data_IF_392386186110
#
_entry.id   IF_392386186110
#
_cell.length_a   1.000
_cell.length_b   1.000
_cell.length_c   1.000
_cell.angle_alpha   90.00
_cell.angle_beta   90.00
_cell.angle_gamma   90.00
#
_symmetry.space_group_name_H-M   'P 1'
#
loop_
_entity.id
_entity.type
_entity.pdbx_description
1 polymer ?
#
# COMPACT_ATOMS: atom_id res chain seq x y z
N UNK A 1 7.13 -17.71 73.48
CA UNK A 1 8.51 -17.36 72.25
C UNK A 1 7.85 -17.21 71.10
N UNK A 2 7.21 -16.39 70.16
CA UNK A 2 6.46 -16.29 69.49
C UNK A 2 8.03 -15.95 68.10
N UNK A 3 8.14 -17.12 67.03
CA UNK A 3 8.26 -16.96 65.89
C UNK A 3 7.78 -15.86 64.79
N UNK A 4 8.07 -14.99 64.12
CA UNK A 4 7.87 -14.38 63.33
C UNK A 4 8.18 -14.96 61.75
N UNK A 5 7.37 -15.80 61.34
CA UNK A 5 7.53 -15.97 59.94
C UNK A 5 7.81 -14.93 58.72
N UNK A 6 8.55 -14.10 58.33
CA UNK A 6 9.04 -13.23 57.51
C UNK A 6 8.64 -13.52 55.66
N UNK A 7 7.34 -13.93 55.44
CA UNK A 7 7.21 -14.02 53.86
C UNK A 7 7.79 -12.96 52.80
N UNK A 8 9.09 -13.33 52.09
CA UNK A 8 9.65 -12.14 51.24
C UNK A 8 8.79 -12.89 50.02
N UNK A 9 7.60 -11.81 49.94
CA UNK A 9 6.90 -11.43 47.93
C UNK A 9 7.69 -11.35 47.33
N UNK A 10 8.31 -12.09 46.24
CA UNK A 10 9.78 -11.56 45.47
C UNK A 10 9.01 -11.07 44.31
N UNK A 11 8.14 -10.01 43.88
CA UNK A 11 7.50 -8.99 42.44
C UNK A 11 8.78 -9.47 41.78
N UNK A 12 8.62 -10.49 40.46
CA UNK A 12 9.25 -10.76 39.47
C UNK A 12 8.25 -9.79 38.73
N UNK A 13 8.99 -8.56 38.53
CA UNK A 13 8.32 -7.82 37.28
C UNK A 13 8.73 -8.35 35.77
N UNK A 14 7.95 -8.59 35.21
CA UNK A 14 8.04 -9.38 33.79
C UNK A 14 8.00 -8.24 32.60
N UNK A 15 9.34 -7.35 32.76
CA UNK A 15 9.57 -7.13 31.67
C UNK A 15 8.82 -7.65 30.54
N UNK A 16 7.88 -7.01 29.49
CA UNK A 16 7.45 -7.22 28.14
C UNK A 16 8.33 -6.17 27.30
N UNK A 17 9.05 -6.89 26.84
CA UNK A 17 9.85 -6.50 25.71
C UNK A 17 9.00 -6.44 24.65
N UNK A 18 7.85 -5.17 24.29
CA UNK A 18 7.28 -5.17 23.17
C UNK A 18 8.61 -4.80 21.87
N UNK A 19 8.63 -5.99 21.33
CA UNK A 19 9.77 -5.53 20.01
C UNK A 19 9.33 -4.50 19.27
N UNK A 20 10.18 -3.45 19.19
CA UNK A 20 9.46 -2.54 17.89
C UNK A 20 9.21 -3.02 16.92
N UNK A 21 7.93 -2.10 15.96
CA UNK A 21 7.75 -2.50 15.23
C UNK A 21 8.88 -3.16 13.76
N UNK A 22 8.62 -3.67 12.97
CA UNK A 22 9.60 -4.08 11.64
C UNK A 22 9.84 -2.81 11.13
N UNK A 23 10.33 -2.10 11.06
CA UNK A 23 10.95 -0.89 10.16
C UNK A 23 11.20 -1.05 8.62
N UNK A 24 10.11 -0.60 7.79
CA UNK A 24 9.95 -1.14 6.39
C UNK A 24 11.12 -0.17 6.02
N UNK A 25 12.21 -1.23 5.98
CA UNK A 25 13.25 -0.45 5.35
C UNK A 25 13.40 0.62 4.15
N UNK A 26 13.84 1.87 3.77
CA UNK A 26 13.96 2.68 3.30
C UNK A 26 15.24 3.42 3.13
N UNK A 27 15.72 3.29 1.97
CA UNK A 27 14.82 3.02 0.65
C UNK A 27 14.95 1.50 0.44
N UNK A 28 14.30 1.19 -0.19
CA UNK A 28 13.95 -0.53 -0.43
C UNK A 28 13.24 -0.37 -2.14
N UNK A 29 13.84 -1.32 -2.87
CA UNK A 29 13.61 -1.87 -3.93
C UNK A 29 13.04 -3.22 -4.00
N UNK A 30 12.15 -3.66 -3.07
CA UNK A 30 11.46 -4.51 -3.09
C UNK A 30 10.73 -5.20 -4.27
N UNK A 31 11.23 -6.83 -4.48
CA UNK A 31 10.77 -7.47 -5.27
C UNK A 31 9.74 -8.41 -4.89
N UNK A 32 8.25 -8.27 -4.67
CA UNK A 32 7.63 -8.73 -4.12
C UNK A 32 7.61 -10.35 -4.46
N UNK A 33 7.76 -10.81 -4.90
CA UNK A 33 8.07 -12.39 -5.72
C UNK A 33 9.69 -13.28 -5.04
N UNK A 34 10.27 -11.97 -4.45
CA UNK A 34 11.53 -12.75 -3.21
C UNK A 34 10.91 -13.07 -1.76
N UNK A 35 9.86 -12.39 -1.65
CA UNK A 35 9.30 -11.94 -0.13
C UNK A 35 8.55 -13.92 0.03
N UNK A 36 8.88 -13.74 1.41
CA UNK A 36 7.84 -14.91 1.99
C UNK A 36 6.57 -14.74 1.88
N UNK A 37 5.82 -16.44 2.38
CA UNK A 37 4.62 -16.38 1.84
C UNK A 37 4.31 -16.35 3.44
N UNK A 38 2.87 -15.42 3.85
CA UNK A 38 2.67 -15.40 5.16
C UNK A 38 1.04 -16.10 5.29
N UNK A 39 0.61 -16.48 6.66
CA UNK A 39 -0.83 -16.76 6.60
C UNK A 39 -1.62 -15.47 7.04
N UNK A 40 -2.21 -15.42 6.47
CA UNK A 40 -4.00 -14.16 6.83
C UNK A 40 -5.18 -15.42 7.70
N UNK A 41 -5.13 -14.81 8.55
CA UNK A 41 -6.23 -15.50 9.75
C UNK A 41 -7.77 -14.69 8.82
N UNK A 42 -7.81 -13.91 8.32
CA UNK A 42 -8.97 -13.08 7.72
C UNK A 42 -9.36 -13.79 6.50
N UNK A 43 -8.30 -14.31 5.68
CA UNK A 43 -8.59 -14.96 4.74
C UNK A 43 -8.16 -16.09 4.39
N UNK A 44 -8.82 -17.41 4.89
CA UNK A 44 -8.25 -18.81 4.93
C UNK A 44 -8.11 -19.40 3.86
N UNK A 45 -6.90 -19.98 3.56
CA UNK A 45 -6.84 -20.89 2.30
C UNK A 45 -6.18 -20.08 1.11
N UNK A 46 -5.75 -19.07 1.36
CA UNK A 46 -4.85 -18.15 0.75
C UNK A 46 -3.44 -18.28 0.85
N UNK A 47 -2.89 -17.79 -0.32
CA UNK A 47 -1.39 -17.30 -0.40
C UNK A 47 -0.61 -16.14 -0.44
N UNK A 48 -0.68 -15.44 0.37
CA UNK A 48 0.12 -13.96 0.97
C UNK A 48 1.15 -13.94 1.05
N UNK A 49 1.78 -12.55 0.80
CA UNK A 49 2.71 -11.95 0.88
C UNK A 49 2.95 -10.80 1.05
N UNK A 50 3.41 -10.09 2.65
CA UNK A 50 2.91 -9.13 3.22
C UNK A 50 3.56 -8.04 2.82
N UNK A 51 3.24 -7.46 2.25
CA UNK A 51 4.33 -6.07 1.84
C UNK A 51 5.10 -5.08 2.59
N UNK A 52 3.89 -4.61 3.46
CA UNK A 52 3.69 -3.47 4.73
C UNK A 52 2.94 -4.15 6.10
N UNK A 53 2.92 -3.56 6.93
CA UNK A 53 2.64 -3.82 7.90
C UNK A 53 2.67 -3.16 9.69
N UNK A 54 1.66 -2.84 10.12
CA UNK A 54 1.86 -2.15 11.16
C UNK A 54 1.20 -3.01 12.11
N UNK A 55 2.14 -3.77 13.27
CA UNK A 55 1.55 -4.78 14.23
C UNK A 55 0.82 -3.70 15.33
N UNK A 56 1.02 -2.39 15.63
CA UNK A 56 0.19 -1.77 16.29
C UNK A 56 -0.85 -1.42 16.18
N UNK A 57 -0.84 -0.90 14.91
CA UNK A 57 -2.85 -0.93 14.15
C UNK A 57 -3.17 -1.75 13.37
N UNK A 58 -2.21 -2.67 13.22
CA UNK A 58 -2.88 -3.88 12.15
C UNK A 58 -2.96 -3.42 11.24
N UNK A 59 -2.48 -2.17 10.86
CA UNK A 59 -2.54 -2.47 8.87
C UNK A 59 -1.91 -3.14 8.10
N UNK A 60 -2.42 -3.85 7.19
CA UNK A 60 -1.44 -4.60 6.52
C UNK A 60 -1.50 -4.50 5.07
N UNK A 61 -0.75 -4.38 4.12
CA UNK A 61 -0.53 -3.95 2.79
C UNK A 61 0.01 -5.50 2.08
N UNK A 62 -1.04 -6.41 1.15
CA UNK A 62 -0.51 -7.20 0.97
C UNK A 62 -0.49 -7.63 -0.65
N UNK A 63 0.00 -8.89 -1.21
CA UNK A 63 -0.49 -9.42 -2.11
C UNK A 63 -0.57 -10.86 -1.68
N UNK A 64 -2.26 -11.14 -2.63
CA UNK A 64 -2.97 -12.59 -1.99
C UNK A 64 -3.00 -13.02 -3.76
N UNK A 65 -2.80 -14.59 -3.43
CA UNK A 65 -2.93 -15.39 -4.67
C UNK A 65 -4.34 -15.72 -3.70
N UNK A 66 -5.30 -16.00 -4.54
CA UNK A 66 -6.56 -16.69 -4.42
C UNK A 66 -6.72 -18.14 -5.76
N UNK A 67 -6.52 -18.64 -4.88
CA UNK A 67 -6.96 -20.25 -5.58
C UNK A 67 -8.20 -20.52 -6.06
N UNK A 68 -8.27 -21.52 -7.37
CA UNK A 68 -9.64 -21.68 -7.70
C UNK A 68 -10.44 -22.15 -7.33
N UNK A 69 -12.11 -22.15 -7.22
CA UNK A 69 -13.00 -22.34 -6.14
C UNK A 69 -12.82 -22.02 -4.58
N UNK A 70 -12.11 -20.65 -4.40
CA UNK A 70 -11.95 -20.22 -3.31
C UNK A 70 -12.93 -18.86 -2.84
N UNK A 71 -13.69 -18.93 -1.78
CA UNK A 71 -14.80 -18.52 -0.97
C UNK A 71 -14.20 -17.69 -0.10
N UNK A 72 -14.37 -16.99 0.46
CA UNK A 72 -14.27 -15.80 1.72
C UNK A 72 -15.04 -14.52 2.34
N UNK A 73 -14.88 -13.92 2.57
CA UNK A 73 -15.41 -12.45 3.02
C UNK A 73 -14.79 -11.23 3.48
N UNK A 74 -14.89 -10.49 2.74
CA UNK A 74 -14.65 -8.98 3.18
C UNK A 74 -15.12 -7.74 3.27
N UNK A 75 -14.76 -6.97 4.21
CA UNK A 75 -15.46 -5.76 4.63
C UNK A 75 -16.26 -6.23 6.06
N UNK A 76 -16.90 -5.25 6.63
CA UNK A 76 -18.22 -5.38 7.23
C UNK A 76 -17.41 -4.90 8.50
N UNK A 77 -16.18 -4.86 9.12
CA UNK A 77 -15.82 -4.23 10.32
C UNK A 77 -16.12 -2.96 10.70
N UNK A 78 -16.47 -2.50 11.45
CA UNK A 78 -16.55 -1.49 12.23
C UNK A 78 -15.11 -0.32 12.13
N UNK A 79 -14.11 -1.04 12.37
CA UNK A 79 -13.04 -0.39 12.90
C UNK A 79 -11.88 -0.32 11.75
N UNK A 80 -12.17 -0.77 10.34
CA UNK A 80 -11.56 -1.57 9.35
C UNK A 80 -12.03 -0.65 8.26
N UNK A 81 -11.24 0.02 7.29
CA UNK A 81 -11.55 -0.08 5.63
C UNK A 81 -10.94 -1.28 4.82
N UNK A 82 -11.12 -1.82 3.78
CA UNK A 82 -10.51 -2.78 3.25
C UNK A 82 -10.23 -2.32 1.46
N UNK A 83 -9.29 -2.53 0.90
CA UNK A 83 -9.31 -1.56 -0.47
C UNK A 83 -8.43 -3.12 -1.14
N UNK A 84 -8.71 -3.13 -2.19
CA UNK A 84 -8.00 -4.44 -2.92
C UNK A 84 -8.22 -3.86 -4.64
N UNK A 85 -7.16 -4.33 -5.75
CA UNK A 85 -7.09 -4.13 -6.59
C UNK A 85 -6.48 -5.19 -7.26
N UNK A 86 -7.30 -5.49 -8.38
CA UNK A 86 -7.26 -7.14 -9.46
C UNK A 86 -6.03 -7.12 -10.17
N UNK A 87 -4.78 -7.62 -10.24
CA UNK A 87 -3.72 -7.96 -10.47
C UNK A 87 -4.05 -8.48 -11.86
N UNK A 88 -4.37 -10.11 -11.65
CA UNK A 88 -5.03 -11.14 -12.76
C UNK A 88 -5.80 -11.53 -12.02
N UNK A 89 -6.33 -12.64 -13.10
CA UNK A 89 -7.90 -13.46 -12.66
C UNK A 89 -8.96 -12.83 -12.81
N UNK A 90 -9.86 -13.36 -12.02
CA UNK A 90 -11.55 -12.89 -11.67
C UNK A 90 -11.55 -12.34 -10.22
N UNK A 91 -12.11 -11.94 -10.14
CA UNK A 91 -13.12 -12.21 -8.06
C UNK A 91 -14.42 -11.59 -8.21
N UNK A 92 -15.13 -12.50 -8.27
CA UNK A 92 -16.60 -11.68 -7.95
C UNK A 92 -16.54 -11.28 -6.35
N UNK A 93 -17.45 -9.79 -6.22
CA UNK A 93 -17.23 -9.00 -4.86
C UNK A 93 -18.73 -9.09 -4.91
N UNK A 94 -19.45 -9.75 -4.27
CA UNK A 94 -21.11 -10.17 -4.17
C UNK A 94 -21.14 -10.76 -5.64
N UNK A 95 -22.51 -10.07 -5.99
CA UNK A 95 -22.32 -10.06 -7.90
C UNK A 95 -21.42 -9.30 -8.72
N UNK A 96 -20.69 -8.88 -8.40
CA UNK A 96 -19.75 -7.37 -8.90
C UNK A 96 -18.71 -8.25 -9.39
N UNK A 97 -18.93 -8.76 -10.74
CA UNK A 97 -17.58 -9.14 -11.86
C UNK A 97 -16.30 -8.29 -11.68
N UNK A 98 -15.00 -8.40 -11.37
CA UNK A 98 -13.72 -7.68 -11.02
C UNK A 98 -12.96 -8.35 -12.10
N UNK A 99 -11.94 -7.84 -12.72
CA UNK A 99 -11.34 -8.73 -13.75
C UNK A 99 -10.30 -7.82 -13.42
N UNK A 100 -9.15 -8.14 -14.11
CA UNK A 100 -7.52 -7.55 -13.73
C UNK A 100 -7.68 -6.08 -14.30
N UNK A 101 -7.29 -4.98 -13.60
CA UNK A 101 -8.03 -3.78 -13.65
C UNK A 101 -9.01 -3.33 -12.75
N UNK A 102 -9.52 -4.32 -11.94
CA UNK A 102 -10.76 -4.03 -11.07
C UNK A 102 -10.35 -3.63 -9.73
N UNK A 103 -11.23 -2.69 -9.28
CA UNK A 103 -10.72 -1.78 -7.97
C UNK A 103 -12.24 -2.11 -6.82
N UNK A 104 -11.74 -2.15 -5.71
CA UNK A 104 -12.94 -2.23 -4.96
C UNK A 104 -12.39 -1.23 -3.35
N UNK A 105 -13.24 -0.65 -2.80
CA UNK A 105 -12.82 0.39 -1.79
C UNK A 105 -14.24 0.09 -0.42
N UNK A 106 -13.84 -0.82 0.40
CA UNK A 106 -15.08 -0.78 1.56
C UNK A 106 -14.68 -0.07 2.91
N UNK A 107 -15.49 0.75 2.68
CA UNK A 107 -15.63 1.82 3.82
C UNK A 107 -15.77 1.36 5.01
N UNK A 108 -14.98 1.40 6.82
CA UNK A 108 -15.29 0.61 7.98
C UNK A 108 -17.03 0.70 8.13
N UNK A 109 -17.11 -0.22 8.78
CA UNK A 109 -18.44 -0.37 9.26
C UNK A 109 -19.73 -0.79 7.83
N UNK A 110 -19.19 -0.53 6.47
CA UNK A 110 -19.71 -1.09 5.41
C UNK A 110 -20.34 -2.77 5.58
N UNK A 111 -21.39 -2.98 4.74
CA UNK A 111 -21.64 -4.52 5.35
C UNK A 111 -20.30 -5.80 4.85
N UNK A 112 -20.21 -7.07 4.85
CA UNK A 112 -19.45 -7.61 4.40
C UNK A 112 -19.68 -7.98 3.23
N UNK A 113 -18.98 -8.12 2.46
CA UNK A 113 -19.39 -8.57 0.86
C UNK A 113 -18.49 -10.05 0.85
N UNK A 114 -19.40 -11.07 0.11
CA UNK A 114 -18.96 -12.34 0.08
C UNK A 114 -17.94 -11.80 -1.40
N UNK A 115 -17.20 -12.43 -1.30
CA UNK A 115 -15.82 -12.82 -2.43
C UNK A 115 -15.70 -14.25 -2.68
N UNK A 116 -15.60 -14.59 -4.15
CA UNK A 116 -15.39 -15.41 -4.42
C UNK A 116 -14.82 -15.54 -6.02
N UNK A 117 -14.09 -16.60 -6.23
CA UNK A 117 -12.52 -16.56 -7.50
C UNK A 117 -13.34 -18.11 -8.28
N UNK A 118 -13.86 -18.23 -9.06
CA UNK A 118 -13.89 -19.54 -10.45
C UNK A 118 -12.55 -19.91 -10.51
N UNK A 119 -11.85 -19.17 -10.71
CA UNK A 119 -10.60 -19.95 -11.64
C UNK A 119 -9.30 -19.55 -10.89
N UNK A 120 -9.83 -18.57 -9.98
CA UNK A 120 -8.33 -18.34 -9.16
C UNK A 120 -8.05 -16.75 -9.48
N UNK A 121 -7.29 -15.83 -8.39
CA UNK A 121 -7.25 -14.71 -8.53
C UNK A 121 -6.08 -14.45 -8.09
N UNK A 122 -4.98 -13.30 -8.60
CA UNK A 122 -4.58 -12.29 -7.97
C UNK A 122 -4.41 -11.06 -7.56
N UNK A 123 -4.47 -10.38 -6.67
CA UNK A 123 -4.83 -9.08 -5.83
C UNK A 123 -4.08 -8.62 -5.20
N UNK A 124 -4.02 -7.32 -4.98
CA UNK A 124 -3.58 -6.53 -3.86
C UNK A 124 -4.47 -6.14 -2.58
N UNK A 125 -4.55 -6.44 -1.87
CA UNK A 125 -5.29 -6.04 -0.05
C UNK A 125 -4.73 -5.19 0.66
N UNK A 126 -5.52 -4.45 1.12
CA UNK A 126 -5.38 -3.72 2.18
C UNK A 126 -5.97 -2.90 3.39
N UNK A 127 -5.65 -3.66 4.42
CA UNK A 127 -6.70 -3.06 5.62
C UNK A 127 -6.07 -2.17 6.08
N UNK A 128 -6.84 -1.07 6.14
CA UNK A 128 -6.61 0.26 7.05
C UNK A 128 -7.43 0.67 8.14
N UNK A 129 -7.27 1.24 9.34
CA UNK A 129 -7.86 1.70 10.80
C UNK A 129 -9.31 2.47 9.96
N UNK A 130 -10.03 2.65 10.71
CA UNK A 130 -11.08 3.50 10.28
C UNK A 130 -10.66 4.84 10.83
N UNK A 131 -10.73 5.72 9.79
CA UNK A 131 -10.32 6.86 9.59
C UNK A 131 -11.69 8.10 10.12
N UNK A 132 -11.86 8.54 11.59
CA UNK A 132 -13.06 9.21 12.25
C UNK A 132 -13.06 10.66 10.65
N UNK A 133 -12.26 11.00 10.50
CA UNK A 133 -12.61 12.58 9.19
C UNK A 133 -12.89 11.33 7.85
N UNK A 134 -12.96 10.25 7.61
CA UNK A 134 -13.13 9.72 6.18
C UNK A 134 -15.12 10.14 6.29
N UNK A 135 -15.11 11.00 4.49
CA UNK A 135 -16.21 11.01 4.40
C UNK A 135 -17.10 9.89 3.36
N UNK A 136 -16.30 8.86 3.08
CA UNK A 136 -17.03 7.80 2.48
C UNK A 136 -17.36 7.10 3.17
N UNK A 137 -18.93 6.57 3.22
CA UNK A 137 -20.00 6.19 3.91
C UNK A 137 -20.30 4.76 2.88
N UNK A 138 -20.18 4.94 1.36
CA UNK A 138 -20.50 3.75 0.65
C UNK A 138 -19.47 3.03 -0.09
N UNK A 139 -19.59 2.00 -0.36
CA UNK A 139 -18.69 1.11 -1.34
C UNK A 139 -17.98 1.76 -2.36
N UNK A 140 -16.84 1.80 -2.75
CA UNK A 140 -16.63 2.29 -4.45
C UNK A 140 -15.63 1.17 -5.05
N UNK A 141 -16.50 0.37 -6.12
CA UNK A 141 -16.29 -1.10 -6.91
C UNK A 141 -16.48 -0.34 -8.38
N UNK A 142 -15.16 -0.33 -9.23
CA UNK A 142 -14.84 0.06 -10.72
C UNK A 142 -13.82 -0.98 -11.41
N UNK A 143 -14.18 -0.91 -12.86
CA UNK A 143 -13.02 -1.16 -13.39
C UNK A 143 -12.53 -0.05 -14.33
N UNK A 144 -11.21 -0.05 -13.49
CA UNK A 144 -10.11 0.65 -14.12
C UNK A 144 -10.20 1.11 -15.84
N UNK A 145 -10.17 -0.17 -16.23
CA UNK A 145 -10.22 0.36 -18.11
C UNK A 145 -11.58 0.84 -18.28
N UNK A 146 -12.48 1.10 -17.73
CA UNK A 146 -13.44 2.21 -18.03
C UNK A 146 -12.78 3.44 -17.85
N UNK A 147 -11.94 4.05 -17.25
CA UNK A 147 -11.97 4.71 -16.68
C UNK A 147 -10.53 6.13 -17.36
N UNK A 148 -10.56 7.01 -18.45
CA UNK A 148 -10.04 7.86 -18.89
C UNK A 148 -8.50 8.14 -18.36
N UNK A 149 -7.45 8.48 -18.89
CA UNK A 149 -5.89 8.35 -18.42
C UNK A 149 -6.08 10.29 -18.67
N UNK A 150 -6.19 11.06 -17.44
CA UNK A 150 -5.71 12.32 -16.80
C UNK A 150 -4.40 12.49 -17.45
N UNK A 151 -4.10 13.90 -18.36
CA UNK A 151 -2.61 14.22 -17.78
C UNK A 151 -2.33 14.78 -16.45
N UNK A 152 -1.19 15.17 -16.82
CA UNK A 152 -0.37 15.61 -15.46
C UNK A 152 0.17 16.62 -16.07
N UNK A 153 0.92 17.81 -15.15
CA UNK A 153 2.04 18.45 -15.88
C UNK A 153 3.03 18.51 -15.91
N UNK A 154 3.74 16.97 -15.68
CA UNK A 154 4.74 15.99 -16.15
C UNK A 154 4.15 15.21 -17.73
N UNK A 155 5.53 16.05 -18.65
CA UNK A 155 5.07 14.71 -20.03
C UNK A 155 5.44 14.07 -19.99
N UNK A 156 4.27 12.81 -20.73
CA UNK A 156 4.66 11.28 -20.89
C UNK A 156 4.00 10.73 -19.60
N UNK A 157 3.36 11.90 -18.26
CA UNK A 157 3.27 10.96 -17.15
C UNK A 157 1.32 11.18 -17.06
N UNK A 158 0.41 10.07 -17.09
CA UNK A 158 -0.79 10.39 -17.15
C UNK A 158 -1.59 9.31 -15.47
N UNK A 159 -2.62 10.18 -15.28
CA UNK A 159 -2.85 9.71 -14.38
C UNK A 159 -4.74 8.86 -14.29
N UNK A 160 -5.04 7.74 -13.41
CA UNK A 160 -6.76 7.54 -13.18
C UNK A 160 -6.84 7.83 -11.99
N UNK A 161 -7.36 8.66 -11.44
CA UNK A 161 -7.88 8.45 -9.89
C UNK A 161 -9.06 7.19 -9.23
N UNK A 162 -8.75 6.66 -8.33
CA UNK A 162 -9.68 5.20 -8.13
C UNK A 162 -10.09 5.93 -7.28
N UNK A 163 -9.95 6.60 -6.14
CA UNK A 163 -10.70 6.47 -4.76
C UNK A 163 -9.52 7.93 -4.47
N UNK A 164 -10.32 9.22 -4.11
CA UNK A 164 -10.18 10.41 -3.19
C UNK A 164 -11.21 10.81 -2.06
N UNK A 165 -10.44 10.32 -0.96
CA UNK A 165 -11.72 11.05 0.28
C UNK A 165 -11.43 12.35 0.97
N UNK A 166 -12.38 13.44 0.74
CA UNK A 166 -12.32 14.70 0.31
C UNK A 166 -11.87 14.98 2.32
N UNK A 167 -12.47 14.05 3.45
CA UNK A 167 -12.19 14.26 4.52
C UNK A 167 -10.87 14.06 4.80
N UNK A 168 -10.38 13.08 4.72
CA UNK A 168 -8.77 12.67 5.01
C UNK A 168 -8.19 13.24 4.11
N UNK A 169 -8.40 13.21 2.66
CA UNK A 169 -7.08 13.84 1.57
C UNK A 169 -6.36 12.46 1.24
N UNK A 170 -7.13 10.89 1.80
CA UNK A 170 -6.59 9.65 1.20
C UNK A 170 -6.73 9.66 -0.24
N UNK A 171 -5.74 9.08 -0.73
CA UNK A 171 -6.34 8.66 -2.34
C UNK A 171 -5.71 7.59 -2.56
N UNK A 172 -6.47 6.94 -3.67
CA UNK A 172 -5.55 6.02 -4.41
C UNK A 172 -5.75 5.78 -5.81
N UNK A 173 -4.53 5.84 -6.93
CA UNK A 173 -4.48 6.02 -8.37
C UNK A 173 -3.73 5.19 -8.65
N UNK A 174 -3.72 4.95 -10.27
CA UNK A 174 -3.09 4.85 -11.06
C UNK A 174 -2.09 5.89 -11.59
N UNK A 175 -0.89 5.44 -12.06
CA UNK A 175 0.24 6.42 -12.85
C UNK A 175 0.46 5.39 -13.73
N UNK A 176 0.50 5.98 -15.00
CA UNK A 176 1.14 5.33 -16.45
C UNK A 176 2.45 6.62 -16.40
N UNK A 177 3.57 5.52 -16.89
CA UNK A 177 4.76 6.51 -17.43
C UNK A 177 5.09 5.92 -18.79
N UNK A 178 5.07 6.78 -19.74
CA UNK A 178 5.75 6.75 -21.16
C UNK A 178 7.12 6.57 -21.02
N UNK A 179 7.31 5.27 -22.27
CA UNK A 179 8.49 5.04 -22.15
C UNK A 179 9.86 6.87 -22.60
N UNK A 180 10.98 6.82 -22.03
CA UNK A 180 11.63 7.77 -21.84
C UNK A 180 11.03 9.45 -21.00
N UNK A 181 10.04 8.92 -20.48
CA UNK A 181 9.35 9.68 -19.74
C UNK A 181 10.21 9.49 -18.11
N UNK A 182 9.93 10.33 -17.16
CA UNK A 182 10.91 10.95 -16.31
C UNK A 182 9.73 11.20 -14.94
N UNK A 183 9.74 11.15 -13.56
CA UNK A 183 9.19 11.42 -12.79
C UNK A 183 10.73 12.73 -12.06
N UNK A 184 9.90 14.08 -11.75
CA UNK A 184 10.78 15.05 -11.61
C UNK A 184 11.04 14.49 -10.21
N UNK A 185 12.26 15.23 -9.83
CA UNK A 185 11.99 15.40 -8.01
C UNK A 185 11.21 15.97 -7.55
N UNK A 186 10.56 15.35 -6.49
CA UNK A 186 9.29 15.60 -5.96
C UNK A 186 9.41 14.96 -4.32
N UNK A 187 8.20 15.60 -3.68
CA UNK A 187 8.16 15.33 -2.22
C UNK A 187 7.34 15.51 -1.54
N UNK A 188 6.45 14.03 -0.88
CA UNK A 188 5.12 14.34 -0.80
C UNK A 188 5.09 14.51 1.03
N UNK A 189 4.13 15.30 1.68
CA UNK A 189 4.53 15.23 3.06
C UNK A 189 3.81 13.89 3.76
N UNK A 190 3.50 12.90 2.99
CA UNK A 190 2.82 11.91 3.24
C UNK A 190 3.44 10.89 3.15
N UNK A 191 3.25 10.01 3.97
CA UNK A 191 3.49 8.68 3.45
C UNK A 191 2.64 7.66 2.42
N UNK A 192 3.52 7.27 1.02
CA UNK A 192 3.26 6.84 0.07
C UNK A 192 3.54 5.34 -0.15
N UNK A 193 2.96 4.89 -0.38
CA UNK A 193 3.02 3.30 -0.97
C UNK A 193 2.65 3.15 -3.03
N UNK A 194 3.53 2.14 -2.94
CA UNK A 194 3.34 1.52 -4.76
C UNK A 194 3.77 0.18 -5.04
N UNK A 195 2.88 0.22 -6.01
CA UNK A 195 3.14 -1.39 -6.46
C UNK A 195 3.40 -0.88 -8.16
N UNK A 196 3.98 -1.56 -8.13
CA UNK A 196 4.65 -1.64 -9.55
C UNK A 196 3.55 -3.10 -10.56
N UNK A 197 2.42 -2.56 -11.40
CA UNK A 197 1.32 -3.51 -11.70
C UNK A 197 2.14 -3.73 -12.95
N UNK A 198 2.88 -3.24 -13.97
CA UNK A 198 3.10 -3.75 -15.35
C UNK A 198 5.00 -2.95 -15.60
N UNK A 199 5.45 -3.21 -16.55
CA UNK A 199 6.81 -2.62 -17.11
C UNK A 199 7.64 -2.91 -15.92
N UNK A 200 8.95 -1.80 -16.58
CA UNK A 200 9.78 -1.55 -15.89
C UNK A 200 10.28 -0.44 -15.19
N UNK A 201 10.41 -0.19 -14.62
CA UNK A 201 10.70 1.43 -14.13
C UNK A 201 12.24 1.60 -12.88
N UNK A 202 13.41 2.55 -13.77
CA UNK A 202 14.35 3.11 -12.75
C UNK A 202 13.71 4.18 -12.17
N UNK A 203 14.53 3.86 -10.44
CA UNK A 203 14.01 5.05 -10.02
C UNK A 203 15.07 5.55 -8.67
N UNK A 204 14.93 6.62 -8.75
CA UNK A 204 15.76 7.11 -7.39
C UNK A 204 14.98 7.88 -6.07
N UNK A 205 15.83 7.52 -4.89
CA UNK A 205 15.98 7.74 -3.94
C UNK A 205 16.39 9.14 -3.35
N UNK A 206 16.50 9.99 -3.04
CA UNK A 206 17.30 11.26 -2.69
C UNK A 206 17.76 10.77 -1.02
N UNK A 207 18.73 10.32 -0.73
CA UNK A 207 19.27 9.70 0.70
C UNK A 207 20.65 10.38 0.92
N UNK A 208 20.56 11.34 2.27
CA UNK A 208 21.49 12.33 2.33
C UNK A 208 22.08 13.08 1.09
N UNK A 209 21.37 13.67 0.26
CA UNK A 209 21.47 14.47 -0.29
C UNK A 209 22.65 14.01 -1.60
N UNK A 210 22.38 12.83 -1.65
CA UNK A 210 22.81 11.92 -2.78
C UNK A 210 21.72 10.68 -3.63
N UNK A 211 21.35 10.78 -5.30
CA UNK A 211 20.92 9.96 -5.49
C UNK A 211 21.12 8.89 -5.37
N UNK A 212 20.01 7.36 -5.09
CA UNK A 212 20.51 6.13 -4.84
C UNK A 212 19.52 5.56 -5.72
N UNK A 213 19.75 4.78 -7.30
CA UNK A 213 19.10 4.45 -8.25
C UNK A 213 18.89 3.36 -8.01
N UNK A 214 17.86 2.50 -8.47
CA UNK A 214 17.73 0.56 -8.54
C UNK A 214 16.52 0.65 -9.24
N UNK A 215 16.33 -0.73 -10.06
CA UNK A 215 15.21 -1.09 -11.13
C UNK A 215 14.13 -1.42 -10.07
N UNK A 216 13.04 -1.21 -10.73
CA UNK A 216 11.78 -2.33 -10.81
C UNK A 216 11.36 -2.72 -11.75
N UNK A 217 10.84 -4.05 -11.51
CA UNK A 217 10.62 -5.11 -12.60
C UNK A 217 8.73 -5.19 -12.13
N UNK A 218 7.80 -4.99 -12.89
CA UNK A 218 6.20 -5.69 -12.64
C UNK A 218 6.73 -6.80 -10.78
N UNK A 219 5.53 -6.43 -10.15
CA UNK A 219 5.46 -7.04 -9.04
C UNK A 219 6.68 -5.97 -7.64
N UNK A 220 7.24 -4.81 -8.19
CA UNK A 220 7.90 -4.05 -7.42
C UNK A 220 7.20 -3.59 -6.74
N UNK A 221 7.86 -3.06 -5.44
CA UNK A 221 6.79 -2.53 -4.08
C UNK A 221 7.99 -1.24 -3.54
N UNK A 222 7.39 -0.64 -3.17
CA UNK A 222 7.95 0.70 -2.41
C UNK A 222 6.93 1.02 -1.13
N UNK A 223 8.10 1.59 0.20
CA UNK A 223 7.20 2.24 1.20
C UNK A 223 7.81 3.25 1.29
N UNK A 224 7.68 4.25 1.16
CA UNK A 224 8.13 5.43 1.15
C UNK A 224 7.35 6.56 2.10
N UNK A 225 8.49 6.68 2.94
CA UNK A 225 8.16 8.27 4.17
C UNK A 225 7.81 9.09 3.74
N UNK A 226 7.10 9.60 4.75
CA UNK A 226 6.96 11.11 4.58
C UNK A 226 8.02 12.13 4.25
N UNK A 227 8.14 13.02 3.46
CA UNK A 227 8.89 14.17 3.65
C UNK A 227 10.47 13.86 2.38
N UNK A 228 10.30 12.10 2.31
CA UNK A 228 11.52 11.74 1.44
C UNK A 228 11.32 12.30 -0.06
N UNK A 229 12.27 12.97 -0.10
CA UNK A 229 12.68 13.30 -1.92
C UNK A 229 12.80 12.33 -2.96
N UNK A 230 12.36 11.53 -3.90
CA UNK A 230 12.33 10.95 -4.39
C UNK A 230 12.56 11.29 -6.48
N UNK A 231 12.78 10.61 -7.21
CA UNK A 231 12.25 11.17 -8.84
C UNK A 231 13.78 11.24 -9.10
N UNK A 232 13.82 12.30 -10.41
CA UNK A 232 14.87 12.86 -10.97
C UNK A 232 15.23 12.34 -12.27
N UNK A 233 15.63 12.70 -13.11
CA UNK A 233 16.32 12.55 -14.20
C UNK A 233 16.94 11.23 -14.36
N UNK A 234 17.30 10.25 -13.20
CA UNK A 234 18.38 9.19 -13.59
C UNK A 234 16.73 7.98 -13.52
N UNK A 235 15.94 8.70 -12.85
CA UNK A 235 14.40 7.56 -12.96
C UNK A 235 13.87 7.62 -14.48
N UNK A 236 13.32 6.59 -15.01
CA UNK A 236 12.78 6.78 -16.25
C UNK A 236 12.21 5.27 -16.18
N UNK A 237 11.41 5.21 -17.49
CA UNK A 237 10.71 3.81 -18.00
C UNK A 237 11.33 3.64 -19.17
N UNK A 238 11.88 2.88 -19.31
CA UNK A 238 12.45 1.94 -21.15
C UNK A 238 11.03 1.57 -21.63
N UNK A 239 10.19 0.98 -20.70
CA UNK A 239 9.11 0.40 -21.33
C UNK A 239 7.55 1.31 -20.60
N UNK A 240 6.37 1.54 -21.03
CA UNK A 240 5.26 1.81 -20.58
C UNK A 240 5.35 0.97 -19.22
N UNK A 241 5.10 1.78 -17.82
CA UNK A 241 4.99 1.32 -16.72
C UNK A 241 3.80 1.66 -16.10
N UNK A 242 2.91 1.25 -15.43
CA UNK A 242 2.06 1.62 -14.99
C UNK A 242 2.22 1.23 -12.99
N UNK A 243 1.81 2.04 -12.45
CA UNK A 243 2.32 1.78 -10.55
C UNK A 243 0.66 2.20 -10.20
N UNK A 244 0.41 1.66 -9.12
CA UNK A 244 -0.65 1.20 -8.13
C UNK A 244 -0.48 2.51 -7.34
N UNK A 245 -0.36 3.46 -6.74
CA UNK A 245 -0.01 4.57 -5.82
C UNK A 245 -1.42 4.94 -4.47
N UNK A 246 -1.26 4.54 -3.21
CA UNK A 246 -1.61 4.99 -2.50
C UNK A 246 -1.09 6.29 -1.51
N UNK A 247 -1.97 7.21 -0.81
CA UNK A 247 -1.56 7.51 0.23
C UNK A 247 -2.87 7.54 1.20
N UNK A 248 -3.00 6.87 2.67
CA UNK A 248 -4.15 7.14 3.41
C UNK A 248 -4.67 8.21 4.31
N UNK A 249 -3.58 9.40 4.43
CA UNK A 249 -3.48 10.63 4.20
C UNK A 249 -3.65 11.63 3.42
N UNK A 250 -4.27 12.98 3.00
CA UNK A 250 -4.01 13.49 2.36
C UNK A 250 -2.38 14.83 2.42
N UNK A 251 -1.60 15.07 1.70
CA UNK A 251 -0.49 15.64 2.05
C UNK A 251 -0.50 16.84 0.87
N UNK A 252 0.63 17.38 0.84
CA UNK A 252 1.26 18.52 -0.25
C UNK A 252 2.26 17.62 -0.83
N UNK A 253 2.57 17.87 -2.01
CA UNK A 253 3.56 17.56 -3.33
C UNK A 253 3.74 18.60 -3.67
N UNK A 254 5.11 18.69 -3.82
CA UNK A 254 6.13 19.50 -4.51
C UNK A 254 6.75 19.38 -4.93
N UNK A 255 7.17 20.11 -6.42
CA UNK A 255 8.61 19.79 -7.24
C UNK A 255 9.37 19.88 -6.72
N UNK A 256 11.04 19.45 -6.57
CA UNK A 256 12.03 20.38 -6.03
C UNK A 256 13.30 20.55 -7.10
N UNK A 257 14.11 21.12 -7.00
CA UNK A 257 15.13 21.23 -8.07
C UNK A 257 16.54 20.16 -8.23
N UNK A 258 16.18 19.39 -6.97
CA UNK A 258 17.42 18.73 -6.70
C UNK A 258 17.17 17.86 -5.55
N UNK A 259 18.11 16.58 -5.74
CA UNK A 259 18.18 15.74 -4.38
C UNK A 259 18.96 16.52 -3.30
N UNK A 260 18.49 17.19 -2.78
CA UNK A 260 19.00 17.93 -1.61
C UNK A 260 18.55 17.08 -0.65
N UNK A 261 19.49 16.96 1.17
CA UNK A 261 19.12 16.29 2.26
C UNK A 261 17.97 17.42 3.06
N UNK A 262 17.03 17.18 3.44
CA UNK A 262 15.87 18.23 4.04
C UNK A 262 16.92 18.77 4.97
N UNK A 263 16.35 19.54 5.14
CA UNK A 263 16.72 21.20 6.04
C UNK A 263 16.89 20.17 7.72
N UNK A 264 18.00 19.89 8.42
CA UNK A 264 17.94 19.70 9.70
C UNK A 264 16.77 20.30 10.42
N UNK A 265 16.17 19.66 10.86
CA UNK A 265 14.84 20.21 11.88
C UNK A 265 15.79 20.62 13.15
N UNK A 266 15.64 21.67 13.99
CA UNK A 266 16.31 22.17 14.79
C UNK A 266 15.61 21.79 15.81
#
# INVERSE_FOLDING_TARGET
>A
MIRYLLHVLVLVLLTSCASAPPEVPYPAYINTNELDEVFLASLPGVRATQLAGDPTTRRTSNRIDLPADWQGTSGGEPGRSMELFVLAGELMLADIRLQSGGYAYLPAGSLGFNMKTPDGARILYFVNDADPESVIRSPIILDTGLLDWQPTPTRGITIKELRRDPGTGATTWLRRIEPGAFIPWEVSSTLREGYLVTGSYRHSECIDGQAVTDAYAAGGYFYRPADAVNGGPESGADTEAVWLLRETTGGEHRVVGACTAPPSMP
#
